data_IF_767465544719
#
_entry.id   IF_767465544719
#
_cell.length_a   1.000
_cell.length_b   1.000
_cell.length_c   1.000
_cell.angle_alpha   90.00
_cell.angle_beta   90.00
_cell.angle_gamma   90.00
#
_symmetry.space_group_name_H-M   'P 1'
#
loop_
_entity.id
_entity.type
_entity.pdbx_description
1 polymer ?
#
# COMPACT_ATOMS: atom_id res chain seq x y z
N UNK A 1 22.34 -44.55 75.32
CA UNK A 1 21.79 -43.82 75.20
C UNK A 1 20.97 -44.38 73.66
N UNK A 2 20.26 -45.17 73.95
CA UNK A 2 18.61 -44.88 73.80
C UNK A 2 18.16 -43.57 73.29
N UNK A 3 17.96 -43.53 72.10
CA UNK A 3 16.48 -42.67 71.85
C UNK A 3 15.75 -43.24 70.52
N UNK A 4 14.66 -43.50 70.97
CA UNK A 4 13.63 -44.09 69.39
C UNK A 4 13.25 -43.09 68.87
N UNK A 5 13.12 -43.44 67.69
CA UNK A 5 12.28 -42.92 66.79
C UNK A 5 11.08 -44.30 66.11
N UNK A 6 10.30 -44.80 66.51
CA UNK A 6 9.38 -45.44 66.04
C UNK A 6 8.49 -44.46 65.89
N UNK A 7 8.32 -43.70 64.71
CA UNK A 7 7.21 -43.18 64.11
C UNK A 7 6.23 -43.55 62.77
N UNK A 8 5.19 -44.11 63.22
CA UNK A 8 4.29 -44.62 62.53
C UNK A 8 3.94 -44.88 61.11
N UNK A 9 4.07 -46.47 60.94
CA UNK A 9 3.51 -46.90 59.79
C UNK A 9 2.26 -47.10 59.37
N UNK A 10 1.57 -46.43 60.08
CA UNK A 10 -0.33 -46.97 59.90
C UNK A 10 -1.35 -45.57 59.03
N UNK A 11 -0.28 -44.11 59.05
CA UNK A 11 -1.28 -43.21 57.94
C UNK A 11 -1.10 -43.45 56.74
N UNK A 12 -0.60 -44.29 55.90
CA UNK A 12 -0.31 -44.20 54.15
C UNK A 12 -0.85 -45.32 53.60
N UNK A 13 -2.04 -45.93 54.62
CA UNK A 13 -2.66 -47.26 53.78
C UNK A 13 -4.28 -46.59 53.32
N UNK A 14 -4.62 -45.05 53.57
CA UNK A 14 -6.22 -45.20 53.69
C UNK A 14 -6.26 -44.14 52.78
N UNK A 15 -5.32 -43.30 51.86
CA UNK A 15 -5.67 -42.11 50.87
C UNK A 15 -6.02 -43.00 49.62
N UNK A 16 -6.14 -44.24 49.38
CA UNK A 16 -5.76 -45.04 48.01
C UNK A 16 -7.25 -45.55 47.40
N UNK A 17 -8.33 -45.15 47.84
CA UNK A 17 -9.75 -45.78 47.50
C UNK A 17 -10.93 -44.54 46.81
N UNK A 18 -10.76 -43.06 47.15
CA UNK A 18 -11.18 -41.71 47.09
C UNK A 18 -11.28 -41.75 45.75
N UNK A 19 -10.33 -42.00 44.57
CA UNK A 19 -10.17 -41.48 43.36
C UNK A 19 -11.27 -42.54 42.26
N UNK A 20 -11.63 -43.17 42.80
CA UNK A 20 -12.37 -44.26 41.73
C UNK A 20 -13.10 -44.03 40.80
N UNK A 21 -14.05 -43.10 41.64
CA UNK A 21 -15.83 -42.99 41.09
C UNK A 21 -15.62 -41.45 40.56
N UNK A 22 -14.74 -40.79 39.92
CA UNK A 22 -15.11 -39.05 38.81
C UNK A 22 -14.44 -39.36 38.18
N UNK A 23 -13.64 -40.14 37.76
CA UNK A 23 -12.81 -40.82 36.42
C UNK A 23 -13.47 -40.05 35.47
N UNK A 24 -15.25 -41.05 35.02
CA UNK A 24 -15.62 -40.70 33.69
C UNK A 24 -15.81 -39.27 33.39
N UNK A 25 -16.58 -38.55 34.61
CA UNK A 25 -17.27 -37.54 34.02
C UNK A 25 -15.98 -36.21 33.97
N UNK A 26 -14.85 -36.48 34.90
CA UNK A 26 -13.89 -35.31 34.70
C UNK A 26 -13.05 -35.71 33.13
N UNK A 27 -13.23 -36.71 32.65
CA UNK A 27 -12.61 -37.33 31.21
C UNK A 27 -13.75 -36.69 29.97
N UNK A 28 -15.07 -36.77 30.27
CA UNK A 28 -16.06 -36.33 29.25
C UNK A 28 -16.00 -34.85 29.30
N UNK A 29 -15.73 -33.70 30.67
CA UNK A 29 -15.68 -32.35 30.30
C UNK A 29 -14.42 -32.31 30.06
N UNK A 30 -13.09 -32.74 30.27
CA UNK A 30 -11.71 -32.77 29.49
C UNK A 30 -12.43 -32.39 27.84
N UNK A 31 -12.53 -33.59 27.60
CA UNK A 31 -13.09 -33.96 26.14
C UNK A 31 -13.55 -32.05 25.35
N UNK A 32 -14.69 -32.28 26.20
CA UNK A 32 -15.53 -31.19 25.66
C UNK A 32 -15.32 -29.79 26.06
N UNK A 33 -13.92 -29.19 26.97
CA UNK A 33 -12.91 -28.81 26.68
C UNK A 33 -12.10 -28.70 25.72
N UNK A 34 -11.39 -29.52 25.33
CA UNK A 34 -10.63 -29.90 23.94
C UNK A 34 -11.26 -29.35 22.60
N UNK A 35 -12.41 -30.02 22.49
CA UNK A 35 -13.58 -29.63 21.56
C UNK A 35 -13.78 -27.81 21.18
N UNK A 36 -13.88 -27.42 22.62
CA UNK A 36 -14.17 -25.85 22.47
C UNK A 36 -12.80 -25.50 22.09
N UNK A 37 -11.95 -25.88 22.62
CA UNK A 37 -10.37 -24.97 21.86
C UNK A 37 -10.25 -25.41 20.69
N UNK A 38 -10.38 -26.53 20.22
CA UNK A 38 -10.04 -26.79 18.38
C UNK A 38 -11.09 -25.89 17.67
N UNK A 39 -12.48 -25.87 18.13
CA UNK A 39 -13.21 -24.73 17.43
C UNK A 39 -12.63 -23.40 17.68
N UNK A 40 -12.31 -22.89 18.40
CA UNK A 40 -11.56 -21.55 18.86
C UNK A 40 -10.49 -21.29 17.97
N UNK A 41 -9.53 -22.88 17.84
CA UNK A 41 -8.72 -22.17 17.26
C UNK A 41 -8.50 -22.34 15.67
N UNK A 42 -9.72 -23.18 14.97
CA UNK A 42 -10.53 -22.96 13.28
C UNK A 42 -11.07 -21.81 13.60
N UNK A 43 -11.61 -21.22 14.62
CA UNK A 43 -12.28 -19.68 14.13
C UNK A 43 -11.43 -18.67 13.74
N UNK A 44 -10.12 -18.81 14.69
CA UNK A 44 -8.95 -17.63 14.46
C UNK A 44 -8.25 -18.08 13.42
N UNK A 45 -7.82 -19.60 12.74
CA UNK A 45 -7.33 -19.56 11.97
C UNK A 45 -8.17 -18.82 10.47
N UNK A 46 -9.38 -19.42 10.69
CA UNK A 46 -10.34 -18.73 9.19
C UNK A 46 -10.45 -17.23 9.28
N UNK A 47 -10.32 -16.25 10.64
CA UNK A 47 -10.55 -15.27 10.80
C UNK A 47 -9.08 -14.41 10.43
N UNK A 48 -8.03 -15.19 10.63
CA UNK A 48 -6.84 -14.59 9.95
C UNK A 48 -6.34 -14.96 8.16
N UNK A 49 -7.10 -16.00 7.96
CA UNK A 49 -6.64 -16.06 6.42
C UNK A 49 -7.74 -15.29 5.68
N UNK A 50 -9.10 -14.45 6.10
CA UNK A 50 -9.80 -13.67 5.52
C UNK A 50 -9.14 -12.13 6.00
N UNK A 51 -8.61 -12.11 7.05
CA UNK A 51 -7.62 -10.80 6.83
C UNK A 51 -6.74 -10.64 6.32
N UNK A 52 -5.91 -11.68 6.23
CA UNK A 52 -4.51 -11.93 5.25
C UNK A 52 -4.93 -11.69 3.51
N UNK A 53 -6.48 -11.87 3.05
CA UNK A 53 -6.81 -12.03 1.62
C UNK A 53 -7.24 -10.69 1.26
N UNK A 54 -7.66 -9.74 2.28
CA UNK A 54 -8.44 -8.34 2.52
C UNK A 54 -7.42 -7.58 2.25
N UNK A 55 -6.11 -7.31 2.67
CA UNK A 55 -4.98 -7.26 2.68
C UNK A 55 -4.24 -7.42 1.79
N UNK A 56 -3.96 -8.33 0.88
CA UNK A 56 -3.60 -8.95 -0.43
C UNK A 56 -3.91 -8.16 -1.51
N UNK A 57 -5.77 -8.12 -1.46
CA UNK A 57 -6.64 -7.00 -2.50
C UNK A 57 -6.55 -6.25 -2.25
N UNK A 58 -6.01 -5.67 -0.96
CA UNK A 58 -5.97 -3.33 -0.90
C UNK A 58 -4.39 -3.62 -1.89
N UNK A 59 -3.60 -4.09 -1.26
CA UNK A 59 -1.76 -4.10 -1.60
C UNK A 59 -2.08 -4.17 -3.29
N UNK A 60 -2.88 -4.87 -4.14
CA UNK A 60 -3.04 -5.45 -5.47
C UNK A 60 -3.67 -4.32 -6.13
N UNK A 61 -4.57 -3.76 -5.41
CA UNK A 61 -5.61 -2.76 -5.81
C UNK A 61 -4.18 -1.27 -5.74
N UNK A 62 -3.39 -1.04 -4.74
CA UNK A 62 -2.61 0.27 -4.71
C UNK A 62 -1.69 0.14 -5.60
N UNK A 63 -0.97 -1.07 -5.61
CA UNK A 63 -0.17 -1.49 -6.98
C UNK A 63 -0.98 -1.61 -8.29
N UNK A 64 -2.19 -1.83 -8.83
CA UNK A 64 -2.98 -1.16 -10.26
C UNK A 64 -2.82 0.25 -9.97
N UNK A 65 -3.31 0.53 -9.15
CA UNK A 65 -3.51 2.30 -8.91
C UNK A 65 -2.34 3.24 -9.46
N UNK A 66 -1.05 2.39 -8.76
CA UNK A 66 0.06 3.52 -8.87
C UNK A 66 0.88 2.94 -10.36
N UNK A 67 0.36 1.77 -11.08
CA UNK A 67 0.71 1.31 -12.28
C UNK A 67 0.10 2.38 -13.29
N UNK A 68 -1.30 1.98 -13.23
CA UNK A 68 -2.18 3.12 -13.85
C UNK A 68 -1.35 4.67 -13.90
N UNK A 69 -1.16 5.04 -12.69
CA UNK A 69 -0.54 6.84 -12.89
C UNK A 69 0.58 6.75 -13.51
N UNK A 70 1.15 5.79 -13.07
CA UNK A 70 2.79 6.18 -14.22
C UNK A 70 2.59 5.63 -15.71
N UNK A 71 1.52 5.48 -15.98
CA UNK A 71 1.06 4.94 -17.29
C UNK A 71 0.43 6.50 -18.54
N UNK A 72 -0.37 6.57 -16.83
CA UNK A 72 -1.20 7.74 -17.43
C UNK A 72 -0.18 9.50 -17.47
N UNK A 73 0.76 9.35 -16.72
CA UNK A 73 1.96 10.09 -16.81
C UNK A 73 2.48 10.05 -17.91
N UNK A 74 3.03 9.13 -18.21
CA UNK A 74 3.87 8.86 -19.60
C UNK A 74 3.75 8.87 -20.87
N UNK A 75 2.15 8.38 -21.10
CA UNK A 75 1.11 9.25 -22.16
C UNK A 75 0.95 10.71 -22.26
N UNK A 76 1.32 11.63 -20.87
CA UNK A 76 0.58 12.66 -21.01
C UNK A 76 2.40 13.30 -21.93
N UNK A 77 3.75 12.70 -21.05
CA UNK A 77 4.62 13.18 -21.83
C UNK A 77 4.88 12.76 -22.89
N UNK A 78 4.51 11.84 -23.28
CA UNK A 78 4.62 11.96 -25.10
C UNK A 78 3.74 12.79 -26.00
N UNK A 79 2.70 13.34 -25.53
CA UNK A 79 1.78 14.25 -26.01
C UNK A 79 2.54 15.84 -25.82
N UNK A 80 3.47 15.71 -24.87
CA UNK A 80 4.53 17.25 -24.47
C UNK A 80 5.28 17.15 -25.57
N UNK A 81 6.15 16.01 -25.69
CA UNK A 81 6.80 15.37 -26.72
C UNK A 81 6.52 15.83 -28.26
N UNK A 82 5.22 15.12 -28.17
CA UNK A 82 4.71 15.53 -29.78
C UNK A 82 4.03 17.10 -29.86
N UNK A 83 4.25 18.07 -28.93
CA UNK A 83 3.83 19.15 -29.09
C UNK A 83 5.03 20.19 -29.31
N UNK A 84 6.11 19.88 -29.56
CA UNK A 84 7.43 20.73 -29.52
C UNK A 84 7.93 21.11 -31.20
N UNK A 85 8.62 22.15 -31.64
CA UNK A 85 9.02 21.74 -32.95
C UNK A 85 9.85 20.98 -33.13
N UNK A 86 10.32 20.09 -32.64
CA UNK A 86 11.47 18.91 -33.08
C UNK A 86 11.41 18.10 -31.82
N UNK A 87 10.49 17.45 -32.23
CA UNK A 87 10.42 16.08 -30.98
C UNK A 87 11.28 15.22 -30.34
N UNK A 88 11.93 14.91 -31.50
CA UNK A 88 13.28 13.63 -31.34
C UNK A 88 14.41 14.64 -30.45
N UNK A 89 14.36 15.85 -30.25
CA UNK A 89 15.55 16.58 -29.69
C UNK A 89 14.65 17.04 -28.09
N UNK A 90 13.86 16.54 -27.81
CA UNK A 90 13.15 16.55 -26.42
C UNK A 90 14.12 16.42 -25.61
N UNK A 91 14.55 17.60 -24.27
CA UNK A 91 15.42 17.02 -23.46
C UNK A 91 14.32 17.37 -22.16
N UNK A 92 13.99 16.61 -21.17
CA UNK A 92 12.99 16.87 -19.93
C UNK A 92 14.33 16.72 -19.03
N UNK A 93 13.59 17.70 -17.87
CA UNK A 93 14.16 17.60 -16.45
C UNK A 93 12.63 17.49 -15.64
N UNK A 94 13.39 16.93 -14.26
CA UNK A 94 12.32 17.36 -13.13
C UNK A 94 11.00 16.63 -13.42
N UNK A 95 11.27 15.64 -13.80
CA UNK A 95 9.52 15.06 -14.13
C UNK A 95 9.10 14.18 -13.44
N UNK A 96 7.72 15.01 -12.57
CA UNK A 96 6.76 13.99 -11.90
C UNK A 96 5.39 13.50 -12.19
N UNK A 97 5.23 12.37 -11.96
CA UNK A 97 3.75 12.49 -11.77
C UNK A 97 3.01 12.90 -10.21
N UNK A 98 2.24 13.68 -10.26
CA UNK A 98 1.30 14.69 -9.80
C UNK A 98 0.02 14.21 -9.40
N UNK A 99 -0.92 13.96 -8.54
CA UNK A 99 -1.96 13.67 -8.21
C UNK A 99 -2.50 14.96 -8.11
N UNK A 100 -3.25 15.52 -8.42
CA UNK A 100 -4.22 16.78 -8.39
C UNK A 100 -5.36 16.50 -8.87
N UNK A 101 -6.44 17.57 -8.97
CA UNK A 101 -7.32 18.04 -9.02
C UNK A 101 -7.62 19.63 -9.75
N UNK A 102 -8.26 20.04 -10.56
CA UNK A 102 -8.63 21.06 -11.20
C UNK A 102 -10.12 21.52 -11.13
N UNK A 103 -10.27 22.60 -9.71
CA UNK A 103 -11.73 23.19 -9.67
C UNK A 103 -12.35 21.79 -9.56
N UNK A 104 -13.85 21.56 -10.42
CA UNK A 104 -15.00 20.78 -10.55
C UNK A 104 -14.40 19.14 -10.85
N UNK A 105 -13.30 19.83 -11.73
CA UNK A 105 -12.58 18.32 -12.60
C UNK A 105 -12.56 16.98 -11.48
N UNK A 106 -12.90 16.12 -11.86
CA UNK A 106 -11.96 14.59 -10.73
C UNK A 106 -10.95 15.01 -10.72
N UNK A 107 -10.34 14.03 -9.57
CA UNK A 107 -8.95 14.03 -9.40
C UNK A 107 -7.92 13.04 -10.58
N UNK A 108 -6.83 13.80 -11.07
CA UNK A 108 -6.11 13.27 -12.07
C UNK A 108 -5.02 13.18 -11.61
N UNK A 109 -3.95 12.25 -12.54
CA UNK A 109 -2.54 12.24 -12.65
C UNK A 109 -2.04 13.39 -13.82
N UNK A 110 -1.37 14.50 -13.59
CA UNK A 110 -0.33 15.07 -14.34
C UNK A 110 0.68 15.10 -14.77
N UNK A 111 1.16 15.03 -15.27
CA UNK A 111 2.81 14.98 -15.52
C UNK A 111 3.02 16.35 -15.32
N UNK A 112 4.35 16.82 -14.73
CA UNK A 112 5.06 17.94 -14.09
C UNK A 112 6.13 18.08 -14.08
N UNK A 113 7.29 19.12 -15.23
CA UNK A 113 8.22 19.12 -15.36
C UNK A 113 8.92 20.16 -16.10
N UNK A 114 9.99 20.24 -16.43
CA UNK A 114 10.37 21.23 -17.60
C UNK A 114 10.90 20.52 -18.97
N UNK A 115 10.83 21.09 -19.94
CA UNK A 115 11.05 20.86 -21.23
C UNK A 115 12.35 21.57 -22.06
N UNK A 116 12.79 21.11 -23.13
CA UNK A 116 13.68 21.94 -24.13
C UNK A 116 13.98 21.10 -25.27
N UNK A 117 13.69 22.03 -26.53
CA UNK A 117 13.90 21.22 -27.66
C UNK A 117 14.04 22.35 -28.57
N UNK A 118 14.55 21.90 -29.48
CA UNK A 118 15.03 23.12 -30.93
C UNK A 118 13.59 23.49 -31.21
N UNK A 119 14.36 24.64 -31.76
CA UNK A 119 13.33 25.03 -32.59
C UNK A 119 13.44 25.00 -33.92
N UNK A 120 12.47 26.24 -34.75
CA UNK A 120 12.38 25.56 -36.10
C UNK A 120 13.78 25.88 -36.73
N UNK A 121 14.58 27.01 -36.09
CA UNK A 121 16.02 27.55 -36.89
C UNK A 121 17.26 26.49 -36.22
N UNK A 122 16.84 24.97 -35.57
CA UNK A 122 17.97 24.38 -35.21
C UNK A 122 18.16 24.47 -33.36
N UNK A 123 18.04 25.14 -33.15
CA UNK A 123 18.55 25.62 -31.53
C UNK A 123 17.81 26.16 -30.62
N UNK A 124 18.34 25.04 -29.39
CA UNK A 124 17.60 25.25 -28.47
C UNK A 124 17.59 26.59 -27.55
N UNK A 125 16.52 26.88 -27.04
CA UNK A 125 15.90 28.34 -26.37
C UNK A 125 15.86 28.06 -25.38
N UNK A 126 15.89 26.92 -24.06
CA UNK A 126 16.18 26.89 -22.80
C UNK A 126 15.00 26.24 -22.53
N UNK A 127 14.84 25.69 -21.06
CA UNK A 127 13.91 24.41 -20.16
C UNK A 127 12.83 25.54 -20.05
N UNK A 128 11.56 25.19 -20.68
CA UNK A 128 10.28 25.30 -20.14
C UNK A 128 9.25 24.51 -19.23
N UNK A 129 8.93 24.75 -18.43
CA UNK A 129 8.16 23.82 -17.35
C UNK A 129 6.33 23.72 -18.12
N UNK A 130 6.01 22.88 -18.07
CA UNK A 130 4.86 22.30 -18.31
C UNK A 130 4.18 21.16 -17.66
N UNK A 131 2.71 21.38 -17.75
CA UNK A 131 1.95 20.70 -17.03
C UNK A 131 1.02 20.03 -18.04
N UNK A 132 0.93 18.46 -18.13
CA UNK A 132 0.43 17.56 -18.71
C UNK A 132 -0.47 16.52 -18.25
N UNK A 133 -1.86 16.18 -19.34
CA UNK A 133 -2.68 15.78 -18.84
C UNK A 133 -3.80 14.88 -19.83
N UNK A 134 -3.29 13.20 -20.31
CA UNK A 134 -3.69 12.79 -21.40
C UNK A 134 -3.31 13.66 -22.99
N UNK A 135 -3.96 13.84 -23.38
CA UNK A 135 -3.67 14.59 -24.40
C UNK A 135 -3.26 16.28 -24.34
N UNK A 136 -3.56 16.77 -23.48
CA UNK A 136 -3.41 18.30 -22.82
C UNK A 136 -2.33 18.63 -22.32
N UNK A 137 -1.80 19.63 -23.31
CA UNK A 137 -0.21 20.30 -22.92
C UNK A 137 -0.33 22.05 -22.46
N UNK A 138 0.00 21.99 -21.19
CA UNK A 138 -0.12 23.83 -20.82
C UNK A 138 1.18 24.05 -20.40
N UNK A 139 1.92 25.10 -20.98
CA UNK A 139 2.65 25.86 -20.89
C UNK A 139 2.54 27.27 -20.09
N UNK A 140 3.75 28.45 -20.42
CA UNK A 140 3.97 29.17 -19.69
C UNK A 140 3.26 30.57 -21.02
N UNK A 141 2.95 29.93 -22.61
CA UNK A 141 2.31 30.83 -23.54
C UNK A 141 0.91 30.82 -23.06
N UNK A 142 0.39 29.56 -22.83
CA UNK A 142 -1.37 29.48 -22.06
C UNK A 142 -1.08 29.99 -20.81
N UNK A 143 -2.78 31.11 -21.65
CA UNK A 143 -2.88 32.33 -20.05
C UNK A 143 -3.76 31.35 -19.03
N UNK A 144 -3.90 30.44 -18.98
CA UNK A 144 -4.51 29.87 -17.61
C UNK A 144 -3.14 29.04 -16.80
N UNK A 145 -1.74 28.98 -17.18
CA UNK A 145 -0.70 27.71 -17.09
C UNK A 145 -0.26 28.23 -15.31
N UNK A 146 -0.13 29.51 -15.23
CA UNK A 146 0.12 30.31 -13.47
C UNK A 146 -0.45 29.17 -12.90
N UNK A 147 -1.70 29.45 -13.08
CA UNK A 147 -3.20 28.89 -11.98
C UNK A 147 -3.13 27.39 -11.58
N UNK A 148 -2.75 26.74 -13.03
CA UNK A 148 -3.04 25.71 -12.81
C UNK A 148 -1.42 24.98 -12.41
N UNK A 149 -0.33 25.53 -12.84
CA UNK A 149 0.50 24.74 -12.17
C UNK A 149 1.02 25.02 -10.62
N UNK A 150 0.39 26.14 -10.54
CA UNK A 150 0.41 26.12 -9.01
C UNK A 150 -0.58 25.32 -8.65
N UNK A 151 -1.63 24.71 -8.69
CA UNK A 151 -2.98 24.11 -8.06
C UNK A 151 -2.35 23.00 -7.85
N UNK A 152 -2.16 22.04 -9.51
CA UNK A 152 -1.46 20.90 -9.50
C UNK A 152 -0.04 20.42 -9.20
N UNK A 153 0.93 21.34 -10.11
CA UNK A 153 2.20 21.23 -9.43
C UNK A 153 3.04 21.53 -8.40
N UNK A 154 2.70 22.38 -7.55
CA UNK A 154 3.19 23.11 -6.58
C UNK A 154 2.46 22.13 -5.43
N UNK A 155 1.23 22.41 -5.83
CA UNK A 155 0.49 21.95 -4.07
C UNK A 155 -0.10 20.54 -4.52
N UNK A 156 -0.08 20.25 -5.38
CA UNK A 156 -0.65 18.29 -5.90
C UNK A 156 0.36 17.74 -5.50
N UNK A 157 -0.30 16.46 -5.14
CA UNK A 157 0.73 15.35 -4.12
C UNK A 157 1.48 14.82 -4.91
N UNK A 158 2.55 14.98 -4.98
CA UNK A 158 3.59 14.13 -5.65
C UNK A 158 3.70 12.85 -5.13
N UNK A 159 3.96 11.81 -6.26
CA UNK A 159 3.73 10.28 -6.21
C UNK A 159 5.25 9.72 -6.38
N UNK A 160 5.96 9.62 -7.82
CA UNK A 160 7.23 9.28 -7.91
C UNK A 160 7.46 10.45 -9.32
N UNK A 161 9.03 10.11 -9.61
CA UNK A 161 9.10 10.82 -10.53
C UNK A 161 9.28 9.72 -11.93
N UNK A 162 9.06 10.00 -13.39
CA UNK A 162 8.41 9.49 -14.53
C UNK A 162 10.28 9.32 -15.25
N UNK A 163 10.40 7.84 -15.74
CA UNK A 163 11.52 8.05 -16.67
C UNK A 163 10.97 8.49 -18.78
N UNK A 164 11.72 9.14 -19.21
CA UNK A 164 11.43 10.00 -19.87
C UNK A 164 12.88 9.87 -21.58
#
# INVERSE_FOLDING_TARGET
MIFLAVIACAGVYAVDRFQAATAPKQYAAAQAQQQVQRAQEDAAMKAKAAEDEEARAEKAKTEQEEAQAYASAKNAIESVRSSLADPDSALFKDVWAVRGKLAEAPEGVFACGTVNAKNGFGGYVGYTPFVAIGSTVLTPQDGIFEGVFQEVCLDGKKLFPVQV
#
